data_IF_542673144514
#
_entry.id   IF_542673144514
#
_cell.length_a   1.000
_cell.length_b   1.000
_cell.length_c   1.000
_cell.angle_alpha   90.00
_cell.angle_beta   90.00
_cell.angle_gamma   90.00
#
_symmetry.space_group_name_H-M   'P 1'
#
loop_
_entity.id
_entity.type
_entity.pdbx_description
1 polymer ?
#
# COMPACT_ATOMS: atom_id res chain seq x y z
N UNK A 1 11.44 -15.82 17.20
CA UNK A 1 10.48 -14.53 16.92
C UNK A 1 10.78 -13.79 15.74
N UNK A 2 10.20 -13.04 14.83
CA UNK A 2 10.61 -12.63 13.70
C UNK A 2 11.13 -11.41 14.28
N UNK A 3 12.01 -10.45 13.01
CA UNK A 3 12.84 -9.25 13.60
C UNK A 3 11.73 -8.10 12.82
N UNK A 4 11.42 -6.99 13.47
CA UNK A 4 10.95 -5.27 12.51
C UNK A 4 11.69 -5.35 11.89
N UNK A 5 11.88 -5.20 10.64
CA UNK A 5 12.67 -5.08 9.28
C UNK A 5 12.83 -3.39 9.15
N UNK A 6 12.42 -2.71 10.40
CA UNK A 6 12.36 -1.21 10.56
C UNK A 6 13.83 -1.10 11.56
N UNK A 7 13.01 -1.86 12.57
CA UNK A 7 14.06 -1.47 13.80
C UNK A 7 14.98 -2.52 14.63
N UNK A 8 14.78 -3.53 13.94
CA UNK A 8 15.64 -4.69 13.82
C UNK A 8 15.25 -5.60 15.35
N UNK A 9 14.42 -4.76 16.09
CA UNK A 9 14.08 -5.97 17.36
C UNK A 9 13.04 -7.00 17.22
N UNK A 10 12.43 -8.04 18.27
CA UNK A 10 12.08 -9.06 17.87
C UNK A 10 10.09 -8.68 18.22
N UNK A 11 9.75 -9.28 17.69
CA UNK A 11 8.05 -9.14 17.51
C UNK A 11 7.50 -10.39 17.45
N UNK A 12 6.58 -10.53 18.15
CA UNK A 12 5.97 -11.52 18.98
C UNK A 12 4.59 -12.23 18.11
N UNK A 13 4.27 -11.50 17.43
CA UNK A 13 2.82 -12.24 16.19
C UNK A 13 3.21 -10.98 14.87
N UNK A 14 2.81 -11.37 13.67
CA UNK A 14 2.96 -11.36 12.19
C UNK A 14 2.16 -10.17 12.05
N UNK A 15 0.91 -9.99 12.59
CA UNK A 15 0.19 -8.93 12.17
C UNK A 15 -0.76 -8.70 13.61
N UNK A 16 -1.08 -7.19 14.33
CA UNK A 16 -1.78 -6.39 14.99
C UNK A 16 -2.97 -6.16 14.81
N UNK A 17 -3.37 -6.73 13.88
CA UNK A 17 -5.08 -6.17 13.27
C UNK A 17 -5.23 -7.10 13.01
N UNK A 18 -6.81 -7.23 12.79
CA UNK A 18 -7.52 -8.37 12.26
C UNK A 18 -7.50 -7.96 10.64
N UNK A 19 -7.62 -8.72 9.90
CA UNK A 19 -7.82 -8.58 8.60
C UNK A 19 -8.64 -7.97 7.82
N UNK A 20 -9.93 -8.03 8.60
CA UNK A 20 -10.76 -7.02 7.57
C UNK A 20 -10.48 -5.51 8.35
N UNK A 21 -10.63 -5.55 9.37
CA UNK A 21 -10.10 -4.07 9.58
C UNK A 21 -8.94 -3.46 8.90
N UNK A 22 -7.91 -4.19 8.57
CA UNK A 22 -6.40 -3.51 8.00
C UNK A 22 -6.99 -3.39 6.75
N UNK A 23 -7.84 -4.27 5.52
CA UNK A 23 -8.48 -4.40 4.40
C UNK A 23 -9.46 -2.93 4.39
N UNK A 24 -10.13 -2.34 5.45
CA UNK A 24 -10.86 -1.19 5.20
C UNK A 24 -9.89 -0.22 5.46
N UNK A 25 -8.64 -0.65 5.98
CA UNK A 25 -7.87 0.95 5.92
C UNK A 25 -6.39 1.35 5.01
N UNK A 26 -6.34 -0.19 4.94
CA UNK A 26 -5.60 0.32 3.50
C UNK A 26 -6.64 0.50 2.12
N UNK A 27 -7.48 0.23 2.11
CA UNK A 27 -8.51 1.04 1.36
C UNK A 27 -8.66 2.78 1.06
N UNK A 28 -8.94 2.81 2.29
CA UNK A 28 -9.27 4.11 2.78
C UNK A 28 -7.47 5.41 2.93
N UNK A 29 -6.54 4.49 2.68
CA UNK A 29 -5.16 5.09 2.71
C UNK A 29 -4.76 5.00 1.28
N UNK A 30 -4.67 4.27 0.45
CA UNK A 30 -4.78 3.81 -1.00
C UNK A 30 -5.44 5.14 -1.84
N UNK A 31 -6.97 5.36 -1.18
CA UNK A 31 -7.47 6.16 -1.79
C UNK A 31 -6.88 7.86 -1.73
N UNK A 32 -6.72 8.20 -0.40
CA UNK A 32 -6.07 9.61 0.15
C UNK A 32 -4.86 9.34 -0.45
N UNK A 33 -3.96 8.51 -1.16
CA UNK A 33 -2.68 8.57 -1.53
C UNK A 33 -2.80 8.94 -3.10
N UNK A 34 -3.91 8.50 -3.51
CA UNK A 34 -4.31 8.37 -4.92
C UNK A 34 -4.64 9.47 -5.26
N UNK A 35 -5.49 10.61 -4.81
CA UNK A 35 -6.33 11.64 -4.93
C UNK A 35 -5.29 12.63 -4.03
N UNK A 36 -4.27 12.24 -3.32
CA UNK A 36 -3.69 14.29 -3.01
C UNK A 36 -2.52 13.85 -3.08
N UNK A 37 -1.56 13.04 -3.91
CA UNK A 37 -0.26 12.77 -3.46
C UNK A 37 0.20 12.15 -4.73
N UNK A 38 0.00 11.01 -5.47
CA UNK A 38 0.32 10.82 -6.70
C UNK A 38 -0.10 11.19 -7.01
N UNK A 39 1.17 11.44 -8.14
CA UNK A 39 1.23 12.53 -9.38
C UNK A 39 0.70 11.94 -10.62
N UNK A 40 0.67 10.40 -10.70
CA UNK A 40 0.76 10.11 -12.17
C UNK A 40 -1.06 10.02 -13.08
N UNK A 41 -1.88 10.53 -12.01
CA UNK A 41 -3.00 10.76 -12.32
C UNK A 41 -3.22 11.69 -13.14
N UNK A 42 -2.43 12.76 -12.80
CA UNK A 42 -2.24 14.00 -13.67
C UNK A 42 -1.15 14.14 -14.90
N UNK A 43 -0.39 13.46 -14.81
CA UNK A 43 0.53 12.98 -15.46
C UNK A 43 0.26 12.17 -17.14
N UNK A 44 -0.41 11.30 -16.96
CA UNK A 44 -0.89 10.35 -18.21
C UNK A 44 -1.37 10.46 -18.87
N UNK A 45 -1.87 10.57 -19.96
CA UNK A 45 -2.56 10.67 -21.00
C UNK A 45 -3.58 10.27 -20.81
N UNK A 46 -3.88 9.20 -20.39
CA UNK A 46 -5.29 8.00 -20.69
C UNK A 46 -4.97 7.15 -18.88
N UNK A 47 -6.16 6.52 -18.44
CA UNK A 47 -6.07 5.52 -17.86
C UNK A 47 -5.67 4.27 -18.11
N UNK A 48 -5.14 3.75 -19.56
CA UNK A 48 -5.01 2.69 -19.58
C UNK A 48 -3.46 2.73 -19.06
N UNK A 49 -2.62 3.81 -19.18
CA UNK A 49 -1.19 4.15 -19.30
C UNK A 49 -0.98 4.27 -17.85
N UNK A 50 -1.74 4.65 -17.07
CA UNK A 50 -1.26 4.92 -15.86
C UNK A 50 -1.58 3.25 -14.99
N UNK A 51 -2.74 2.94 -15.12
CA UNK A 51 -2.86 1.36 -15.22
C UNK A 51 -1.60 0.72 -15.72
N UNK A 52 -0.97 0.57 -16.36
CA UNK A 52 -0.08 -0.60 -17.30
C UNK A 52 1.10 -0.01 -16.34
N UNK A 53 1.44 1.19 -16.82
CA UNK A 53 2.83 1.92 -15.94
C UNK A 53 3.05 1.91 -14.87
N UNK A 54 2.14 2.35 -14.31
CA UNK A 54 2.56 3.13 -12.87
C UNK A 54 1.68 2.39 -11.72
N UNK A 55 0.48 1.93 -11.65
CA UNK A 55 -0.80 1.07 -10.72
C UNK A 55 -0.27 -0.34 -10.66
N UNK A 56 -0.20 -1.48 -11.34
CA UNK A 56 0.35 -2.51 -12.10
C UNK A 56 1.57 -2.69 -10.78
N UNK A 57 2.43 -1.59 -10.87
CA UNK A 57 3.60 -1.82 -9.89
C UNK A 57 3.78 -0.91 -8.74
N UNK A 58 2.95 -0.11 -8.53
CA UNK A 58 2.37 0.66 -7.42
C UNK A 58 3.04 0.10 -5.96
N UNK A 59 4.71 0.76 -5.46
CA UNK A 59 5.38 0.09 -4.52
C UNK A 59 4.36 0.59 -3.16
N UNK A 60 3.31 1.30 -3.10
CA UNK A 60 2.81 1.72 -1.82
C UNK A 60 1.59 0.37 -1.91
N UNK A 61 0.83 0.19 -2.70
CA UNK A 61 0.39 -0.93 -2.61
C UNK A 61 0.51 -2.23 -2.69
N UNK A 62 2.22 -2.19 -3.15
CA UNK A 62 2.67 -3.58 -2.69
C UNK A 62 2.70 -3.09 -0.98
N UNK A 63 3.19 -2.65 -0.66
CA UNK A 63 3.53 -2.38 0.97
C UNK A 63 2.08 -2.69 2.03
N UNK A 64 0.95 -2.11 1.27
CA UNK A 64 0.37 -2.18 1.82
C UNK A 64 -0.85 -3.32 1.56
N UNK A 65 -0.37 -4.51 1.19
CA UNK A 65 -0.37 -5.80 0.99
C UNK A 65 -0.13 -6.76 1.76
N UNK A 66 1.48 -5.79 2.36
CA UNK A 66 2.17 -6.90 3.12
C UNK A 66 1.34 -7.30 4.60
N UNK A 67 0.12 -6.43 4.68
CA UNK A 67 -0.54 -6.64 5.70
C UNK A 67 -2.11 -7.76 5.71
N UNK A 68 -2.02 -8.39 4.63
CA UNK A 68 -2.94 -8.88 4.09
C UNK A 68 -3.05 -10.18 3.74
#
# INVERSE_FOLDING_TARGET
MAKCKICGKTVVTAHVFHRECWQDEVEKLAQVFCDDYCRWPRECPNQDELEDKHCDSCDLIRVLNLGL
#
